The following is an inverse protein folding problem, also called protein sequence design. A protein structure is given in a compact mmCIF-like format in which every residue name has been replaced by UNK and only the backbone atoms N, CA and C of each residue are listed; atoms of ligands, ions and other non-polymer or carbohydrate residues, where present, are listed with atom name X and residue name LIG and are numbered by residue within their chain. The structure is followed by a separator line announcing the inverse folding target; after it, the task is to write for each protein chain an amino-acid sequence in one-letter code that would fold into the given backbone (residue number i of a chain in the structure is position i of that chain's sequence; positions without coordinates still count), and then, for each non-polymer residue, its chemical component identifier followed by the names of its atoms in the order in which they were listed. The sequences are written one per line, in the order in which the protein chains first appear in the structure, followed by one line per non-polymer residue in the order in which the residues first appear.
data_IF_701728280665
#
_entry.id   IF_701728280665
#
_cell.length_a   1.000
_cell.length_b   1.000
_cell.length_c   1.000
_cell.angle_alpha   90.00
_cell.angle_beta   90.00
_cell.angle_gamma   90.00
#
_symmetry.space_group_name_H-M   'P 1'
#
loop_
_entity.id
_entity.type
_entity.pdbx_description
1 polymer ?
#
# COMPACT_ATOMS: atom_id res chain seq x y z
N UNK A 1 30.75 33.07 23.43
CA UNK A 1 30.55 32.57 21.92
C UNK A 1 30.68 31.07 21.96
N UNK A 2 31.35 30.35 22.60
CA UNK A 2 31.87 28.80 22.01
C UNK A 2 30.69 28.34 23.24
N UNK A 3 30.13 28.30 24.25
CA UNK A 3 28.68 27.81 24.76
C UNK A 3 27.68 27.77 23.76
N UNK A 4 27.56 29.08 23.53
CA UNK A 4 26.37 28.85 22.39
C UNK A 4 26.09 27.89 21.09
N UNK A 5 27.49 28.07 20.98
CA UNK A 5 27.64 27.33 19.30
C UNK A 5 27.55 25.61 19.70
N UNK A 6 28.44 25.35 21.06
CA UNK A 6 28.11 23.95 22.00
C UNK A 6 26.53 23.64 22.36
N UNK A 7 25.73 24.17 22.36
CA UNK A 7 23.94 23.77 22.76
C UNK A 7 23.61 23.74 21.68
N UNK A 8 24.09 24.88 20.21
CA UNK A 8 23.02 24.48 19.11
C UNK A 8 23.57 23.30 18.21
N UNK A 9 24.64 22.85 18.22
CA UNK A 9 25.64 21.57 18.30
C UNK A 9 24.91 20.52 18.41
N UNK A 10 24.76 20.37 20.06
CA UNK A 10 23.94 19.20 20.62
C UNK A 10 22.37 18.86 20.31
N UNK A 11 21.97 20.47 19.85
CA UNK A 11 20.75 20.43 19.41
C UNK A 11 20.54 19.68 18.10
N UNK A 12 21.00 20.23 17.55
CA UNK A 12 21.02 20.14 15.64
C UNK A 12 21.76 18.34 16.00
N UNK A 13 22.62 17.61 16.67
CA UNK A 13 22.61 16.30 16.54
C UNK A 13 21.26 15.60 17.45
N UNK A 14 21.00 15.99 18.13
CA UNK A 14 19.70 15.29 19.04
C UNK A 14 18.46 15.26 17.64
N UNK A 15 18.42 16.56 16.93
CA UNK A 15 17.17 16.49 16.27
C UNK A 15 17.66 15.34 14.65
N UNK A 16 18.99 15.66 14.30
CA UNK A 16 19.44 14.58 13.32
C UNK A 16 19.22 13.12 13.94
N UNK A 17 19.26 12.91 15.11
CA UNK A 17 19.22 11.28 15.47
C UNK A 17 17.92 11.12 15.73
N UNK A 18 16.96 11.79 15.82
CA UNK A 18 15.27 11.56 16.01
C UNK A 18 14.87 11.55 14.98
N UNK A 19 15.38 11.93 13.57
CA UNK A 19 15.27 11.98 12.35
C UNK A 19 15.26 10.61 11.96
N UNK A 20 16.38 9.58 12.11
CA UNK A 20 16.60 8.25 11.78
C UNK A 20 15.21 7.54 12.76
N UNK A 21 14.71 7.87 11.57
CA UNK A 21 13.01 6.75 11.39
C UNK A 21 13.65 5.11 11.67
N UNK A 22 13.17 4.47 12.85
CA UNK A 22 13.48 3.31 12.77
C UNK A 22 12.35 2.30 11.98
N UNK A 23 13.02 1.97 10.84
CA UNK A 23 12.24 1.23 9.99
C UNK A 23 12.01 -0.20 10.83
N UNK A 24 11.08 -0.45 11.45
CA UNK A 24 11.06 -2.25 11.96
C UNK A 24 10.43 -2.74 10.89
N UNK A 25 11.20 -3.33 9.85
CA UNK A 25 11.01 -4.21 8.76
C UNK A 25 10.45 -5.92 9.70
N UNK A 26 9.09 -6.52 9.43
CA UNK A 26 8.71 -7.40 9.75
C UNK A 26 8.16 -8.38 8.24
N UNK A 27 8.71 -9.92 8.13
CA UNK A 27 8.85 -10.77 7.17
C UNK A 27 7.64 -11.64 7.84
N UNK A 28 6.52 -11.73 7.15
CA UNK A 28 5.62 -12.96 7.40
C UNK A 28 5.09 -13.47 5.78
N UNK A 29 4.88 -14.57 6.18
CA UNK A 29 3.99 -15.56 5.84
C UNK A 29 2.37 -15.58 5.38
N UNK A 30 1.61 -15.22 4.74
CA UNK A 30 0.38 -15.24 4.74
C UNK A 30 -0.20 -16.27 4.18
N UNK A 31 -1.46 -17.56 4.68
CA UNK A 31 -1.68 -18.38 3.73
C UNK A 31 -2.53 -18.03 2.75
N UNK A 32 -2.13 -18.99 1.68
CA UNK A 32 -3.27 -18.96 0.36
C UNK A 32 -4.50 -19.16 0.61
N UNK A 33 -5.76 -19.05 0.28
CA UNK A 33 -7.11 -19.57 0.14
C UNK A 33 -7.70 -19.60 -1.33
N UNK A 34 -8.28 -19.98 -1.59
CA UNK A 34 -9.02 -20.41 -2.56
C UNK A 34 -10.56 -19.81 -2.94
N UNK A 35 -10.91 -19.03 -4.06
CA UNK A 35 -12.81 -19.23 -4.10
C UNK A 35 -12.67 -20.58 -4.59
N UNK A 36 -14.15 -20.72 -4.79
CA UNK A 36 -15.07 -21.99 -5.46
C UNK A 36 -14.56 -21.79 -7.11
N UNK A 37 -14.29 -20.75 -7.45
CA UNK A 37 -13.41 -20.65 -8.79
C UNK A 37 -12.32 -21.04 -9.22
N UNK A 38 -11.25 -21.37 -8.28
CA UNK A 38 -10.52 -21.88 -8.10
C UNK A 38 -9.10 -20.71 -7.59
N UNK A 39 -9.63 -19.34 -8.26
CA UNK A 39 -9.21 -18.49 -8.26
C UNK A 39 -8.11 -18.17 -6.47
N UNK A 40 -7.11 -17.94 -6.15
CA UNK A 40 -6.36 -17.85 -5.13
C UNK A 40 -6.68 -16.33 -4.61
N UNK A 41 -6.54 -16.09 -3.33
CA UNK A 41 -6.43 -14.96 -2.32
C UNK A 41 -5.68 -14.99 -1.28
N UNK A 42 -5.24 -14.08 -1.41
CA UNK A 42 -4.81 -13.79 0.29
C UNK A 42 -5.61 -13.18 1.09
N UNK A 43 -5.73 -12.76 2.22
CA UNK A 43 -6.20 -12.43 3.53
C UNK A 43 -5.06 -11.72 4.61
N UNK A 44 -5.42 -10.69 4.31
CA UNK A 44 -5.19 -9.88 5.22
C UNK A 44 -4.98 -8.47 5.69
N UNK A 45 -5.05 -8.75 7.50
CA UNK A 45 -5.48 -7.28 8.44
C UNK A 45 -7.16 -7.07 7.59
N UNK A 46 -8.00 -7.99 7.22
CA UNK A 46 -9.23 -7.86 6.55
C UNK A 46 -9.14 -7.33 5.51
N UNK A 47 -8.05 -6.86 4.52
CA UNK A 47 -8.13 -7.31 3.12
C UNK A 47 -8.00 -8.58 2.50
N UNK A 48 -9.28 -8.60 1.69
CA UNK A 48 -8.54 -9.99 0.28
C UNK A 48 -8.00 -9.36 -0.47
N UNK A 49 -6.66 -9.72 -1.07
CA UNK A 49 -6.01 -9.33 -1.97
C UNK A 49 -5.93 -10.39 -2.83
N UNK A 50 -6.63 -10.18 -4.16
CA UNK A 50 -6.50 -11.63 -5.45
C UNK A 50 -5.80 -11.16 -6.63
N UNK A 51 -5.36 -11.53 -7.44
CA UNK A 51 -4.86 -11.22 -8.22
C UNK A 51 -5.34 -12.35 -9.62
N UNK A 52 -6.31 -11.75 -10.92
CA UNK A 52 -6.87 -12.70 -11.77
C UNK A 52 -6.02 -13.10 -13.04
N UNK A 53 -6.03 -13.81 -13.74
CA UNK A 53 -5.07 -14.16 -15.27
C UNK A 53 -5.41 -13.21 -16.22
N UNK A 54 -6.33 -12.08 -15.68
CA UNK A 54 -6.44 -10.92 -16.49
C UNK A 54 -5.69 -9.67 -16.00
N UNK A 55 -4.29 -10.23 -15.28
CA UNK A 55 -3.84 -9.50 -14.37
C UNK A 55 -4.70 -7.89 -13.48
N UNK A 56 -5.86 -8.29 -13.31
CA UNK A 56 -6.31 -7.55 -12.52
C UNK A 56 -6.22 -7.68 -10.72
N UNK A 57 -5.39 -7.12 -10.17
CA UNK A 57 -5.36 -7.08 -8.70
C UNK A 57 -7.14 -6.51 -7.97
N UNK A 58 -7.50 -7.52 -7.43
CA UNK A 58 -8.48 -7.14 -6.75
C UNK A 58 -8.12 -6.69 -5.11
N UNK A 59 -8.38 -5.81 -3.99
CA UNK A 59 -8.36 -5.47 -3.16
C UNK A 59 -9.91 -5.86 -2.51
N UNK A 60 -10.36 -6.14 -1.59
CA UNK A 60 -11.32 -5.73 -1.03
C UNK A 60 -11.54 -6.02 0.72
N UNK A 61 -12.10 -4.86 1.04
CA UNK A 61 -12.20 -5.08 2.42
C UNK A 61 -14.17 -4.69 2.69
N UNK A 62 -14.73 -4.67 3.94
CA UNK A 62 -15.75 -4.66 4.50
C UNK A 62 -16.41 -3.57 3.24
N UNK A 63 -15.97 -2.49 3.58
CA UNK A 63 -16.43 -1.52 3.16
C UNK A 63 -16.70 -1.58 1.34
N UNK A 64 -15.32 -1.56 0.38
CA UNK A 64 -14.96 -1.11 -0.82
C UNK A 64 -14.20 -2.34 -1.08
N UNK A 65 -14.32 -2.44 -2.45
CA UNK A 65 -13.91 -2.85 -3.81
C UNK A 65 -13.08 -2.07 -4.25
N UNK A 66 -11.63 -2.28 -4.56
CA UNK A 66 -10.77 -1.69 -5.56
C UNK A 66 -9.85 -2.52 -6.33
N UNK A 67 -10.56 -2.44 -7.50
CA UNK A 67 -9.75 -3.32 -8.88
C UNK A 67 -8.89 -2.18 -9.42
N UNK A 68 -7.41 -2.97 -9.72
CA UNK A 68 -6.45 -2.00 -10.98
C UNK A 68 -5.89 -3.28 -11.32
N UNK A 69 -5.42 -2.71 -13.12
CA UNK A 69 -4.87 -3.34 -13.88
C UNK A 69 -3.52 -3.62 -13.68
N UNK A 70 -2.32 -4.49 -13.46
CA UNK A 70 -1.36 -4.92 -13.70
C UNK A 70 -0.60 -5.25 -14.81
N UNK A 71 -1.65 -4.94 -15.85
CA UNK A 71 -1.16 -5.34 -17.08
C UNK A 71 0.45 -5.24 -17.30
N UNK A 72 1.08 -5.55 -17.85
CA UNK A 72 2.38 -5.28 -18.15
C UNK A 72 2.69 -4.24 -19.47
N UNK A 73 3.80 -3.28 -18.47
CA UNK A 73 3.89 -2.23 -19.53
C UNK A 73 4.15 -2.20 -21.32
N UNK A 74 3.56 -1.44 -21.72
CA UNK A 74 4.12 -1.35 -23.37
C UNK A 74 5.47 -0.84 -23.36
N UNK A 75 6.09 -0.88 -24.44
CA UNK A 75 7.23 -0.45 -25.39
C UNK A 75 7.50 1.19 -25.10
N UNK A 76 6.30 1.73 -25.26
CA UNK A 76 6.41 3.10 -25.24
C UNK A 76 5.68 3.44 -23.61
N UNK A 77 5.27 3.02 -22.72
CA UNK A 77 5.46 3.77 -21.68
C UNK A 77 6.82 3.14 -20.93
N UNK A 78 7.24 2.30 -21.30
CA UNK A 78 9.33 1.61 -20.93
C UNK A 78 9.66 2.70 -21.25
N UNK A 79 9.60 3.30 -22.34
CA UNK A 79 10.36 4.77 -23.31
C UNK A 79 10.07 5.71 -22.67
N UNK A 80 9.01 6.13 -22.13
CA UNK A 80 8.84 7.76 -21.43
C UNK A 80 8.59 7.20 -20.43
N UNK A 81 8.86 6.18 -19.60
CA UNK A 81 8.41 5.80 -18.12
C UNK A 81 7.36 6.78 -17.56
N UNK A 82 6.12 6.72 -18.36
CA UNK A 82 4.48 7.18 -18.08
C UNK A 82 3.76 6.39 -18.02
N UNK A 83 2.52 6.28 -18.15
CA UNK A 83 1.95 4.86 -18.11
C UNK A 83 0.45 5.74 -17.22
N UNK A 84 -0.73 4.95 -17.93
CA UNK A 84 -1.69 4.56 -16.88
C UNK A 84 -2.59 3.50 -16.80
N UNK A 85 -3.16 3.03 -15.64
CA UNK A 85 -3.73 1.54 -15.52
C UNK A 85 -4.93 1.84 -15.13
N UNK A 86 -6.40 1.49 -15.43
CA UNK A 86 -7.70 1.19 -15.61
C UNK A 86 -7.59 0.92 -13.94
N UNK A 87 -8.21 1.57 -13.10
CA UNK A 87 -8.96 1.18 -11.77
C UNK A 87 -9.89 1.25 -11.63
N UNK A 88 -11.30 0.80 -10.53
CA UNK A 88 -12.54 1.21 -10.03
C UNK A 88 -12.29 1.00 -8.52
N UNK A 89 -13.39 1.64 -8.10
CA UNK A 89 -13.56 1.59 -6.84
C UNK A 89 -14.80 1.69 -6.29
N UNK A 90 -15.36 0.48 -5.70
CA UNK A 90 -17.03 0.68 -5.55
C UNK A 90 -16.99 0.28 -3.71
N UNK A 91 -17.70 1.53 -3.27
CA UNK A 91 -17.89 0.98 -2.13
C UNK A 91 -19.15 1.31 -1.82
N UNK A 92 -19.72 0.56 -0.99
CA UNK A 92 -21.31 0.31 -0.26
C UNK A 92 -21.23 1.67 0.97
N UNK A 93 -22.33 2.28 0.57
CA UNK A 93 -22.72 3.95 1.28
C UNK A 93 -22.59 3.55 2.79
N UNK A 94 -22.15 4.10 3.13
CA UNK A 94 -22.15 4.28 5.37
C UNK A 94 -23.79 4.26 5.29
N UNK A 95 -24.49 3.74 5.64
CA UNK A 95 -25.44 3.29 6.54
C UNK A 95 -25.64 3.97 7.71
N UNK A 96 -25.98 5.45 7.69
CA UNK A 96 -25.53 6.43 8.81
C UNK A 96 -27.05 5.99 9.48
N UNK A 97 -27.49 4.74 10.77
CA UNK A 97 -28.64 4.60 11.22
C UNK A 97 -28.63 6.04 11.90
N UNK A 98 -29.55 7.07 11.32
CA UNK A 98 -29.97 7.70 12.56
C UNK A 98 -30.66 7.04 13.51
N UNK A 99 -30.73 7.49 14.67
CA UNK A 99 -30.83 6.66 16.01
C UNK A 99 -32.76 7.40 16.03
#
# INVERSE_FOLDING_TARGET
MISHMFKWYIAVVILCTSSMMEIESATFTVPIEFYETGQMYVSLDGVNISLNSNHMLTMKNRHCTTTLSLTSPSVEEIATQTGYREGTVLCRPRISYRS
#
